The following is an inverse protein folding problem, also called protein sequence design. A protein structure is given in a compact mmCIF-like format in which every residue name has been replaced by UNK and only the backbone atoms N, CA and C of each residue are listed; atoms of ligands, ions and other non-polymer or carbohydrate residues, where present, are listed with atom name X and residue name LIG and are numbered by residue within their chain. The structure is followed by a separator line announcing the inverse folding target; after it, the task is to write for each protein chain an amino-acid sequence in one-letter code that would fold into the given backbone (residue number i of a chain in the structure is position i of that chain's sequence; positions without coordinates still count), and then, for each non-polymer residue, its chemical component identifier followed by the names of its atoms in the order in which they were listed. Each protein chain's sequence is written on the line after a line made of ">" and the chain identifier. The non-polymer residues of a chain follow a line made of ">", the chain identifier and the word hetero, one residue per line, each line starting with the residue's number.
data_IF_378016761878
#
_entry.id   IF_378016761878
#
_cell.length_a   1.000
_cell.length_b   1.000
_cell.length_c   1.000
_cell.angle_alpha   90.00
_cell.angle_beta   90.00
_cell.angle_gamma   90.00
#
_symmetry.space_group_name_H-M   'P 1'
#
loop_
_entity.id
_entity.type
_entity.pdbx_description
1 polymer ?
#
# COMPACT_ATOMS: atom_id res chain seq x y z
N UNK A 1 0.84 -3.48 3.56
CA UNK A 1 1.26 -3.60 5.19
C UNK A 1 2.49 -4.77 4.68
N UNK A 2 3.45 -4.63 5.31
CA UNK A 2 4.31 -5.79 5.59
C UNK A 2 4.18 -5.78 6.86
N UNK A 3 4.17 -7.38 7.58
CA UNK A 3 3.92 -7.99 8.69
C UNK A 3 5.00 -9.03 8.65
N UNK A 4 5.87 -9.40 9.73
CA UNK A 4 6.97 -10.61 9.89
C UNK A 4 6.52 -10.29 11.15
N UNK A 5 6.74 -11.99 11.62
CA UNK A 5 7.01 -12.67 12.76
C UNK A 5 8.47 -12.56 13.12
N UNK A 6 8.29 -12.19 14.56
CA UNK A 6 9.28 -12.17 15.76
C UNK A 6 9.10 -13.04 16.44
N UNK A 7 10.63 -13.45 17.44
CA UNK A 7 10.27 -14.35 18.87
C UNK A 7 9.69 -13.73 20.08
N UNK A 8 9.46 -12.27 20.15
CA UNK A 8 8.37 -11.59 20.64
C UNK A 8 7.33 -11.11 20.35
N UNK A 9 7.01 -11.36 19.28
CA UNK A 9 5.89 -11.02 18.43
C UNK A 9 5.36 -10.93 16.87
N UNK A 10 5.02 -9.30 16.62
CA UNK A 10 5.33 -8.74 15.34
C UNK A 10 5.60 -7.38 14.60
N UNK A 11 6.62 -7.65 13.93
CA UNK A 11 6.73 -6.05 13.35
C UNK A 11 6.03 -5.57 12.23
N UNK A 12 5.47 -4.49 12.33
CA UNK A 12 4.63 -4.03 11.06
C UNK A 12 5.30 -2.85 10.48
N UNK A 13 4.98 -3.01 9.23
CA UNK A 13 5.17 -1.37 8.38
C UNK A 13 4.19 -1.33 8.15
N UNK A 14 3.19 0.23 8.90
CA UNK A 14 1.57 0.39 8.23
C UNK A 14 1.35 0.36 6.53
N UNK A 15 0.23 0.75 6.32
CA UNK A 15 -0.15 0.71 4.93
C UNK A 15 0.36 2.29 4.29
N UNK A 16 0.92 3.17 4.95
CA UNK A 16 1.06 4.26 4.28
C UNK A 16 2.90 4.10 4.31
N UNK A 17 3.48 3.85 5.22
CA UNK A 17 4.99 3.62 5.68
C UNK A 17 5.23 2.66 4.50
N UNK A 18 4.47 1.84 3.69
CA UNK A 18 5.18 0.66 2.68
C UNK A 18 5.32 1.27 1.46
N UNK A 19 4.24 2.67 1.67
CA UNK A 19 4.72 2.90 0.08
C UNK A 19 5.22 3.82 -0.14
N UNK A 20 6.05 4.88 0.75
CA UNK A 20 7.45 5.37 1.93
C UNK A 20 8.48 4.40 1.42
N UNK A 21 8.49 3.20 1.88
CA UNK A 21 9.29 1.98 1.47
C UNK A 21 9.64 1.75 -0.08
N UNK A 22 8.44 1.82 -0.59
CA UNK A 22 8.36 1.41 -2.18
C UNK A 22 9.22 2.73 -2.69
N UNK A 23 9.29 3.65 -2.43
CA UNK A 23 9.69 5.21 -3.58
C UNK A 23 11.23 5.21 -3.09
N UNK A 24 11.37 4.72 -1.94
CA UNK A 24 12.44 4.58 -1.18
C UNK A 24 13.72 3.67 -1.97
N UNK A 25 12.90 2.38 -2.02
CA UNK A 25 13.42 1.36 -2.91
C UNK A 25 13.95 1.74 -3.99
N UNK A 26 12.97 2.65 -4.73
CA UNK A 26 13.04 3.54 -6.32
C UNK A 26 14.30 4.09 -6.31
N UNK A 27 13.92 5.40 -5.08
CA UNK A 27 15.46 5.99 -5.46
C UNK A 27 16.79 5.23 -5.76
N UNK A 28 16.90 4.10 -4.83
CA UNK A 28 18.42 3.08 -5.26
C UNK A 28 18.56 2.64 -6.72
N UNK A 29 17.88 2.84 -7.15
CA UNK A 29 17.76 2.69 -8.72
C UNK A 29 19.16 3.25 -9.69
N UNK A 30 19.68 2.56 -10.21
CA UNK A 30 20.43 3.14 -11.62
C UNK A 30 20.09 3.94 -12.40
N UNK A 31 20.54 5.03 -12.53
CA UNK A 31 20.14 6.20 -13.12
C UNK A 31 19.55 5.78 -14.63
N UNK A 32 20.27 4.90 -15.17
CA UNK A 32 19.90 3.97 -16.55
C UNK A 32 19.29 2.93 -16.11
N UNK A 33 18.86 2.59 -15.55
CA UNK A 33 17.29 1.54 -15.30
C UNK A 33 16.13 2.16 -15.27
N UNK A 34 16.33 3.99 -15.02
CA UNK A 34 15.00 4.83 -14.62
C UNK A 34 14.30 4.51 -15.89
N UNK A 35 13.01 4.66 -15.77
CA UNK A 35 11.98 5.03 -16.75
C UNK A 35 11.98 6.59 -17.24
N UNK A 36 11.44 6.79 -18.37
CA UNK A 36 11.18 7.84 -19.07
C UNK A 36 10.66 8.43 -17.89
N UNK A 37 9.44 7.94 -17.40
CA UNK A 37 8.22 8.93 -16.35
C UNK A 37 9.07 8.43 -15.23
N UNK A 38 10.05 9.07 -14.67
CA UNK A 38 10.53 8.69 -13.12
C UNK A 38 9.72 9.25 -11.99
N UNK A 39 9.15 10.42 -12.56
CA UNK A 39 8.42 11.34 -11.33
C UNK A 39 7.28 10.60 -11.08
N UNK A 40 6.54 10.13 -12.00
CA UNK A 40 5.08 9.73 -12.42
C UNK A 40 5.37 8.23 -11.89
N UNK A 41 6.15 7.63 -11.94
CA UNK A 41 6.72 6.14 -11.40
C UNK A 41 6.83 6.18 -10.08
N UNK A 42 7.68 7.22 -9.22
CA UNK A 42 8.13 7.65 -7.99
C UNK A 42 6.66 7.81 -7.16
N UNK A 43 5.47 9.10 -7.68
CA UNK A 43 4.45 9.32 -7.39
C UNK A 43 3.71 8.53 -7.36
N UNK A 44 2.90 7.35 -8.54
CA UNK A 44 2.95 5.78 -8.03
C UNK A 44 2.91 4.68 -7.66
N UNK A 45 4.36 4.95 -6.91
CA UNK A 45 4.73 3.57 -6.51
C UNK A 45 3.98 4.62 -4.39
N UNK A 46 4.62 5.68 -4.79
CA UNK A 46 4.09 6.31 -3.04
C UNK A 46 2.49 6.08 -2.79
N UNK A 47 1.66 6.31 -4.24
CA UNK A 47 0.17 6.11 -3.93
C UNK A 47 -0.51 4.94 -4.36
N UNK A 48 0.63 4.02 -4.88
CA UNK A 48 -0.45 2.57 -5.44
C UNK A 48 -1.33 1.99 -4.51
N UNK A 49 -1.49 2.18 -3.27
CA UNK A 49 -2.06 1.78 -2.10
C UNK A 49 -3.06 2.82 -1.29
N UNK A 50 -3.38 4.09 -2.02
CA UNK A 50 -4.04 4.90 -1.30
C UNK A 50 -5.28 4.56 -1.52
N UNK A 51 -6.25 4.97 -0.38
CA UNK A 51 -7.62 5.21 -0.55
C UNK A 51 -8.55 4.04 -0.05
N UNK A 52 -7.53 3.19 0.90
CA UNK A 52 -7.66 2.23 1.78
C UNK A 52 -8.49 3.06 3.19
N UNK A 53 -9.28 1.91 3.56
CA UNK A 53 -10.28 2.41 4.86
C UNK A 53 -9.41 2.81 6.17
N UNK A 54 -9.53 3.74 7.16
CA UNK A 54 -9.07 4.23 8.13
C UNK A 54 -8.43 3.05 8.95
N UNK A 55 -7.92 2.88 9.89
CA UNK A 55 -7.43 1.41 10.57
C UNK A 55 -8.05 1.99 11.62
N UNK A 56 -8.02 2.77 12.40
CA UNK A 56 -8.69 3.44 13.85
C UNK A 56 -10.50 2.93 13.86
N UNK A 57 -10.83 2.79 14.78
CA UNK A 57 -12.29 2.24 15.29
C UNK A 57 -12.58 0.74 14.44
N UNK A 58 -11.24 -0.18 14.31
CA UNK A 58 -11.67 -1.93 13.41
C UNK A 58 -10.86 -2.61 14.53
N UNK A 59 -10.95 -3.69 14.48
CA UNK A 59 -10.17 -4.94 15.13
C UNK A 59 -9.60 -5.75 14.13
N UNK A 60 -8.19 -5.69 14.14
CA UNK A 60 -6.67 -5.97 12.74
C UNK A 60 -6.49 -7.55 13.55
N UNK A 61 -6.59 -8.35 14.69
CA UNK A 61 -6.41 -9.57 14.79
C UNK A 61 -7.32 -10.45 14.76
N UNK A 62 -7.24 -11.64 14.09
CA UNK A 62 -8.00 -12.83 14.31
C UNK A 62 -8.54 -13.24 16.14
N UNK A 63 -9.36 -13.82 16.01
CA UNK A 63 -9.33 -14.62 17.50
C UNK A 63 -8.54 -15.25 18.02
N UNK A 64 -7.43 -15.71 17.20
CA UNK A 64 -6.45 -16.40 17.85
C UNK A 64 -5.42 -15.28 18.42
N UNK A 65 -5.35 -13.95 17.85
CA UNK A 65 -4.31 -12.93 18.15
C UNK A 65 -3.57 -12.26 17.60
N UNK A 66 -3.47 -13.73 16.11
CA UNK A 66 -2.42 -13.01 14.78
C UNK A 66 -3.01 -11.55 14.08
N UNK A 67 -2.28 -10.84 13.75
CA UNK A 67 -2.76 -9.71 12.29
C UNK A 67 -3.33 -10.20 11.36
N UNK A 68 -4.79 -9.36 10.99
CA UNK A 68 -5.85 -9.85 10.52
C UNK A 68 -5.35 -10.02 8.80
N UNK A 69 -5.38 -11.23 8.28
CA UNK A 69 -4.78 -11.16 6.51
C UNK A 69 -5.99 -10.36 6.09
N UNK A 70 -5.66 -9.86 4.86
CA UNK A 70 -6.74 -9.19 3.60
C UNK A 70 -7.75 -10.04 3.28
N UNK A 71 -6.96 -11.53 3.07
CA UNK A 71 -8.37 -12.12 2.49
C UNK A 71 -9.21 -13.13 3.49
N UNK A 72 -9.44 -12.35 5.13
CA UNK A 72 -10.04 -12.68 5.60
C UNK A 72 -11.52 -11.43 5.94
N UNK A 73 -10.80 -10.48 5.42
CA UNK A 73 -11.77 -9.43 5.06
C UNK A 73 -12.36 -9.03 3.77
N UNK A 74 -13.97 -8.62 4.57
CA UNK A 74 -15.31 -8.76 3.82
C UNK A 74 -14.84 -7.26 2.19
N UNK A 75 -15.09 -8.29 1.57
CA UNK A 75 -15.04 -7.20 -0.07
C UNK A 75 -15.86 -6.43 0.25
N UNK A 76 -15.28 -4.82 -0.29
CA UNK A 76 -16.20 -3.61 0.08
C UNK A 76 -16.08 -2.72 -1.09
N UNK A 77 -17.30 -3.04 -1.60
CA UNK A 77 -17.58 -2.44 -3.48
C UNK A 77 -17.36 -1.39 -3.43
N UNK A 78 -17.62 -0.15 -2.19
CA UNK A 78 -17.02 1.36 -2.20
C UNK A 78 -15.51 1.44 -1.92
N UNK A 79 -14.93 0.60 -1.18
CA UNK A 79 -13.88 0.88 -0.93
C UNK A 79 -12.89 0.74 -2.56
N UNK A 80 -13.70 -0.42 -3.61
CA UNK A 80 -12.98 -0.54 -5.04
C UNK A 80 -13.41 0.61 -5.72
N UNK A 81 -14.35 1.35 -5.42
CA UNK A 81 -14.85 2.20 -6.19
C UNK A 81 -13.92 3.84 -5.89
N UNK A 82 -13.38 3.63 -4.26
CA UNK A 82 -13.03 5.23 -3.88
C UNK A 82 -11.44 4.81 -4.44
N UNK A 83 -10.59 3.53 -4.82
CA UNK A 83 -9.23 3.38 -4.98
C UNK A 83 -9.15 3.48 -6.38
N UNK A 84 -10.19 3.33 -6.88
CA UNK A 84 -10.70 3.56 -8.75
C UNK A 84 -10.26 4.82 -8.65
N UNK A 85 -11.27 5.74 -8.06
CA UNK A 85 -11.45 7.07 -8.13
C UNK A 85 -10.06 8.05 -7.88
N UNK A 86 -9.37 7.75 -6.55
CA UNK A 86 -7.87 8.50 -6.63
C UNK A 86 -7.49 8.02 -7.88
N UNK A 87 -6.98 6.80 -8.01
CA UNK A 87 -6.55 6.54 -9.48
C UNK A 87 -6.25 7.35 -10.27
N UNK A 88 -7.92 7.88 -10.74
CA UNK A 88 -7.88 7.95 -11.55
C UNK A 88 -8.04 9.86 -12.37
N UNK A 89 -7.77 10.18 -10.74
CA UNK A 89 -7.62 11.67 -10.16
C UNK A 89 -5.89 12.03 -9.95
N UNK A 90 -5.40 11.28 -9.06
CA UNK A 90 -3.76 12.17 -8.89
C UNK A 90 -2.88 11.10 -9.68
N UNK A 91 -3.12 9.72 -9.78
CA UNK A 91 -2.13 9.10 -10.31
C UNK A 91 -2.86 7.96 -11.51
N UNK A 92 -3.03 8.74 -12.76
CA UNK A 92 -3.63 8.24 -14.16
C UNK A 92 -2.07 7.08 -14.81
N UNK A 93 -1.29 7.26 -13.83
CA UNK A 93 -0.70 6.54 -14.22
C UNK A 93 -0.55 5.50 -13.25
N UNK A 94 -1.15 5.27 -12.18
CA UNK A 94 -1.54 3.55 -11.41
C UNK A 94 -2.64 3.43 -12.50
N UNK A 95 -3.66 3.75 -13.00
CA UNK A 95 -4.43 3.69 -13.09
C UNK A 95 -4.16 2.91 -14.44
N UNK A 96 -2.93 3.12 -15.17
CA UNK A 96 -2.82 1.91 -16.64
C UNK A 96 -2.15 0.54 -16.51
N UNK A 97 -1.56 0.54 -15.48
CA UNK A 97 -1.29 -0.86 -14.89
C UNK A 97 -2.49 -1.91 -14.30
#
# INVERSE_FOLDING_TARGET
>A
MIVTQIDTGWQIINQQAHGLLAVQLALHWHTDSRPVNWIETLIALTEHDDGQDAWEGRNHLTTAGAPLHFKLLDYSMAQCRKMIQIGLQKSRWNALL
#
